data_IF_407664050278
#
_entry.id   IF_407664050278
#
_cell.length_a   1.000
_cell.length_b   1.000
_cell.length_c   1.000
_cell.angle_alpha   90.00
_cell.angle_beta   90.00
_cell.angle_gamma   90.00
#
_symmetry.space_group_name_H-M   'P 1'
#
loop_
_entity.id
_entity.type
_entity.pdbx_description
1 polymer ?
#
# COMPACT_ATOMS: atom_id res chain seq x y z
N UNK A 1 13.05 -12.07 -7.61
CA UNK A 1 13.03 -13.25 -7.80
C UNK A 1 11.47 -13.93 -7.81
N UNK A 2 11.27 -14.61 -9.06
CA UNK A 2 10.24 -15.76 -9.55
C UNK A 2 9.89 -16.26 -8.38
N UNK A 3 10.61 -17.04 -7.89
CA UNK A 3 9.91 -17.91 -6.66
C UNK A 3 9.64 -17.36 -5.52
N UNK A 4 9.99 -16.12 -5.23
CA UNK A 4 9.76 -15.19 -4.64
C UNK A 4 8.54 -14.38 -4.44
N UNK A 5 8.32 -13.98 -5.64
CA UNK A 5 7.41 -13.48 -6.07
C UNK A 5 5.38 -14.46 -6.24
N UNK A 6 6.17 -15.64 -6.27
CA UNK A 6 5.09 -16.84 -6.67
C UNK A 6 4.78 -16.79 -4.75
N UNK A 7 5.08 -16.20 -3.84
CA UNK A 7 4.67 -16.22 -2.63
C UNK A 7 3.55 -15.40 -2.16
N UNK A 8 3.48 -14.03 -2.95
CA UNK A 8 2.54 -12.82 -2.80
C UNK A 8 1.23 -13.56 -2.00
N UNK A 9 0.05 -12.96 -1.55
CA UNK A 9 -0.94 -13.42 -0.97
C UNK A 9 -1.75 -12.11 -1.34
N UNK A 10 -2.86 -12.28 -2.32
CA UNK A 10 -3.42 -11.15 -2.15
C UNK A 10 -4.35 -10.19 -0.83
N UNK A 11 -4.48 -8.92 -1.04
CA UNK A 11 -5.00 -8.68 0.04
C UNK A 11 -6.24 -8.12 -0.65
N UNK A 12 -6.62 -6.80 -0.20
CA UNK A 12 -8.19 -6.12 -0.40
C UNK A 12 -7.74 -5.53 -1.99
N UNK A 13 -9.31 -4.49 -2.75
CA UNK A 13 -9.01 -3.93 -3.79
C UNK A 13 -9.01 -2.99 -3.42
N UNK A 14 -8.56 -1.36 -3.22
CA UNK A 14 -8.88 -0.38 -3.41
C UNK A 14 -9.33 0.29 -4.12
N UNK A 15 -10.41 1.23 -4.00
CA UNK A 15 -11.05 1.96 -4.96
C UNK A 15 -10.58 3.51 -5.04
N UNK A 16 -10.06 4.51 -5.65
CA UNK A 16 -9.80 5.47 -5.34
C UNK A 16 -10.18 6.34 -6.77
N UNK A 17 -10.95 7.39 -6.29
CA UNK A 17 -11.52 8.38 -7.28
C UNK A 17 -11.11 9.70 -6.30
N UNK A 18 -10.63 10.37 -7.22
CA UNK A 18 -9.44 12.08 -6.37
C UNK A 18 -9.94 13.11 -8.02
N UNK A 19 -9.57 14.15 -7.48
CA UNK A 19 -9.55 15.04 -8.50
C UNK A 19 -8.20 15.80 -8.39
N UNK A 20 -7.12 15.58 -9.65
CA UNK A 20 -6.35 15.75 -9.40
C UNK A 20 -6.14 16.91 -10.39
N UNK A 21 -4.39 18.00 -10.28
CA UNK A 21 -4.41 19.37 -10.95
C UNK A 21 -4.40 18.98 -12.54
N UNK A 22 -4.31 17.88 -12.25
CA UNK A 22 -3.89 17.52 -14.31
C UNK A 22 -5.34 16.49 -15.06
N UNK A 23 -6.57 16.28 -14.04
CA UNK A 23 -7.69 15.80 -14.05
C UNK A 23 -8.43 14.99 -13.18
N UNK A 24 -9.05 13.61 -13.64
CA UNK A 24 -9.48 12.63 -12.48
C UNK A 24 -8.75 11.73 -12.40
N UNK A 25 -8.63 11.07 -10.89
CA UNK A 25 -7.65 9.67 -11.15
C UNK A 25 -9.25 8.71 -10.92
N UNK A 26 -9.04 7.87 -11.36
CA UNK A 26 -10.35 6.72 -10.86
C UNK A 26 -9.74 5.22 -11.38
N UNK A 27 -9.65 4.72 -10.49
CA UNK A 27 -8.53 3.87 -10.35
C UNK A 27 -8.63 2.46 -9.18
N UNK A 28 -8.85 1.09 -9.63
CA UNK A 28 -8.25 0.03 -8.93
C UNK A 28 -7.25 -0.41 -8.49
N UNK A 29 -6.63 -0.57 -7.38
CA UNK A 29 -5.38 -1.17 -6.71
C UNK A 29 -5.77 -2.14 -6.20
N UNK A 30 -4.73 -3.13 -6.54
CA UNK A 30 -4.38 -4.81 -6.11
C UNK A 30 -3.98 -4.74 -5.71
N UNK A 31 -3.93 -5.15 -3.79
CA UNK A 31 -3.00 -4.88 -2.69
C UNK A 31 -2.43 -6.67 -2.99
N UNK A 32 -1.16 -6.54 -2.28
CA UNK A 32 -0.51 -7.67 -2.54
C UNK A 32 0.39 -7.93 -1.36
N UNK A 33 0.52 -9.09 -0.20
CA UNK A 33 1.76 -9.27 1.03
C UNK A 33 2.64 -9.98 0.26
N UNK A 34 3.58 -9.63 0.64
CA UNK A 34 4.94 -10.59 0.46
C UNK A 34 5.84 -10.61 1.34
N UNK A 35 5.90 -11.90 2.23
CA UNK A 35 6.47 -11.93 3.13
C UNK A 35 7.87 -12.52 2.54
N UNK A 36 9.19 -11.79 3.04
CA UNK A 36 10.34 -11.69 2.22
C UNK A 36 11.12 -12.30 3.26
N UNK A 37 12.13 -13.05 2.50
CA UNK A 37 13.54 -13.86 3.40
C UNK A 37 14.41 -12.33 4.42
N UNK A 38 15.11 -12.37 5.39
CA UNK A 38 15.81 -11.69 6.09
C UNK A 38 16.89 -10.99 5.72
N UNK A 39 17.74 -12.22 4.53
CA UNK A 39 18.47 -11.68 3.42
C UNK A 39 18.32 -10.99 2.67
N UNK A 40 17.37 -10.60 2.20
CA UNK A 40 16.63 -10.05 1.38
C UNK A 40 17.19 -8.82 0.70
N UNK A 41 17.52 -8.60 -0.18
CA UNK A 41 18.04 -7.14 -0.60
C UNK A 41 17.64 -6.95 -1.69
N UNK A 42 15.99 -5.97 -2.01
CA UNK A 42 15.80 -5.29 -3.18
C UNK A 42 16.72 -4.73 -4.06
N UNK A 43 16.82 -4.79 -5.43
CA UNK A 43 17.56 -4.34 -6.48
C UNK A 43 16.84 -3.22 -7.32
N UNK A 44 17.24 -2.05 -7.72
CA UNK A 44 16.89 -1.57 -8.83
C UNK A 44 17.30 -1.74 -9.93
N UNK A 45 16.08 -2.28 -10.92
CA UNK A 45 16.91 -2.87 -12.36
C UNK A 45 16.69 -1.68 -13.49
N UNK A 46 15.72 -1.00 -12.82
CA UNK A 46 15.31 -0.13 -14.31
C UNK A 46 15.69 1.67 -13.93
N UNK A 47 16.17 1.80 -13.07
CA UNK A 47 16.22 3.40 -12.48
C UNK A 47 15.18 3.73 -12.08
N UNK A 48 14.09 3.43 -11.77
CA UNK A 48 12.52 3.92 -11.44
C UNK A 48 12.52 4.30 -9.74
N UNK A 49 13.73 3.37 -9.03
CA UNK A 49 13.43 3.71 -7.49
C UNK A 49 14.33 4.39 -7.25
N UNK A 50 14.62 5.73 -5.96
CA UNK A 50 16.13 6.25 -6.30
C UNK A 50 16.30 5.41 -4.78
N UNK A 51 16.11 4.57 -4.18
CA UNK A 51 16.48 3.80 -3.12
C UNK A 51 15.34 2.91 -2.23
N UNK A 52 16.22 1.82 -1.57
CA UNK A 52 15.05 1.14 -0.71
C UNK A 52 15.39 1.12 0.27
N UNK A 53 14.53 1.24 1.41
CA UNK A 53 14.96 1.07 3.04
C UNK A 53 14.26 0.19 3.68
N UNK A 54 14.90 -0.81 4.47
CA UNK A 54 14.00 -1.54 5.75
C UNK A 54 13.51 -0.52 6.80
N UNK A 55 12.77 -0.37 6.60
CA UNK A 55 12.07 0.45 8.25
C UNK A 55 11.21 -0.53 9.26
N UNK A 56 11.09 -0.18 10.31
CA UNK A 56 10.38 -0.43 11.39
C UNK A 56 8.81 0.19 11.02
N UNK A 57 8.09 -0.67 11.41
CA UNK A 57 6.21 -0.66 11.31
C UNK A 57 5.91 1.05 11.50
N UNK A 58 6.55 1.32 12.79
CA UNK A 58 5.73 2.47 13.22
C UNK A 58 6.56 3.97 12.67
N UNK A 59 7.91 3.73 11.73
CA UNK A 59 8.09 4.61 11.36
C UNK A 59 7.65 4.50 9.79
N UNK A 60 7.02 3.66 9.23
CA UNK A 60 6.23 3.48 8.21
C UNK A 60 4.92 4.21 8.61
N UNK A 61 4.64 3.96 9.44
CA UNK A 61 2.73 5.09 10.11
C UNK A 61 3.41 5.83 9.94
N UNK A 62 4.33 6.22 10.65
CA UNK A 62 4.83 8.00 10.50
C UNK A 62 4.87 9.13 9.32
N UNK A 63 5.39 8.05 8.50
CA UNK A 63 5.70 8.80 7.20
C UNK A 63 4.88 8.40 6.00
N UNK A 64 3.07 7.86 6.38
CA UNK A 64 2.16 8.12 6.13
C UNK A 64 1.43 9.21 6.19
N UNK A 65 1.68 9.11 8.03
CA UNK A 65 0.83 10.65 8.51
C UNK A 65 1.72 11.72 8.10
N UNK A 66 2.83 11.70 7.68
CA UNK A 66 3.91 12.71 7.57
C UNK A 66 3.40 12.82 5.82
N UNK A 67 2.63 12.24 5.05
CA UNK A 67 2.72 12.32 3.63
C UNK A 67 3.80 12.16 2.94
N UNK A 68 4.69 11.65 3.54
CA UNK A 68 5.68 10.97 2.94
C UNK A 68 5.88 9.98 1.82
N UNK A 69 4.14 9.14 1.75
CA UNK A 69 4.15 7.94 0.44
C UNK A 69 2.88 8.88 -0.20
N UNK A 70 2.97 7.91 -1.45
CA UNK A 70 2.48 8.09 -2.39
C UNK A 70 1.10 7.76 -1.94
N UNK A 71 -0.79 8.07 -2.60
CA UNK A 71 -2.16 8.20 -1.58
C UNK A 71 -1.74 6.50 -2.02
N UNK A 72 -1.51 5.71 -3.31
CA UNK A 72 -1.30 4.17 -3.54
C UNK A 72 -1.05 3.24 -2.26
N UNK A 73 0.69 3.99 -2.27
CA UNK A 73 1.69 3.28 -1.48
C UNK A 73 1.29 3.06 -0.11
N UNK A 74 0.67 4.26 0.58
CA UNK A 74 0.12 4.54 1.61
C UNK A 74 -0.98 3.77 1.87
N UNK A 75 -2.16 3.47 0.85
CA UNK A 75 -3.51 2.83 1.08
C UNK A 75 -3.25 1.18 1.05
N UNK A 76 -2.32 0.96 0.34
CA UNK A 76 -1.82 -0.58 0.13
C UNK A 76 -0.81 -0.80 1.44
N UNK A 77 -0.51 -0.05 2.07
CA UNK A 77 0.36 -0.37 3.40
C UNK A 77 -0.82 -0.69 4.09
N UNK A 78 -1.63 0.47 4.69
CA UNK A 78 -2.40 0.49 5.64
C UNK A 78 -3.77 -0.64 5.94
N UNK A 79 -4.20 -1.12 4.74
CA UNK A 79 -4.45 -2.16 4.11
C UNK A 79 -3.80 -3.45 4.73
N UNK A 80 -2.54 -3.70 4.76
CA UNK A 80 -1.65 -4.39 5.17
C UNK A 80 -1.29 -4.48 6.89
N UNK A 81 -1.92 -3.25 7.38
CA UNK A 81 -1.02 -3.16 9.24
C UNK A 81 -2.49 -3.57 9.27
N UNK A 82 -3.95 -3.17 9.32
CA UNK A 82 -4.94 -3.17 9.65
C UNK A 82 -5.11 -4.63 9.16
N UNK A 83 -5.34 -5.54 8.29
CA UNK A 83 -5.34 -7.06 8.52
C UNK A 83 -4.71 -7.52 9.20
N UNK A 84 -3.32 -7.31 8.97
CA UNK A 84 -2.79 -7.95 10.37
C UNK A 84 -2.45 -7.88 11.97
N UNK A 85 -3.10 -6.72 12.03
CA UNK A 85 -3.44 -5.86 13.95
C UNK A 85 -2.09 -5.40 14.12
N UNK A 86 -1.49 -4.76 13.38
CA UNK A 86 -0.33 -3.87 13.67
C UNK A 86 -0.44 -2.36 14.36
N UNK A 87 -1.69 -1.82 13.59
CA UNK A 87 -2.39 -0.55 14.13
C UNK A 87 -3.64 -0.95 14.45
N UNK A 88 -4.39 -0.21 15.13
CA UNK A 88 -5.94 -0.03 15.37
C UNK A 88 -7.00 0.21 14.60
N UNK A 89 -7.87 -0.54 14.46
CA UNK A 89 -9.02 -0.14 13.35
C UNK A 89 -9.28 1.25 13.89
N UNK A 90 -9.41 1.95 14.82
CA UNK A 90 -9.69 3.69 15.03
C UNK A 90 -8.89 4.47 14.38
N UNK A 91 -7.39 3.95 13.94
CA UNK A 91 -6.75 4.87 14.19
C UNK A 91 -6.59 5.04 12.15
N UNK A 92 -7.23 4.53 11.39
CA UNK A 92 -8.15 4.58 9.99
C UNK A 92 -9.45 4.52 9.43
N UNK A 93 -10.49 5.66 10.79
CA UNK A 93 -11.53 5.50 10.19
C UNK A 93 -12.04 6.53 8.66
N UNK A 94 -13.29 5.51 8.41
CA UNK A 94 -13.82 5.59 7.10
C UNK A 94 -13.16 4.84 5.95
N UNK A 95 -11.81 4.26 6.39
CA UNK A 95 -10.88 3.24 5.08
C UNK A 95 -11.74 2.23 4.66
N UNK A 96 -12.54 1.92 5.21
CA UNK A 96 -13.41 0.90 4.58
C UNK A 96 -14.54 1.64 3.62
N UNK A 97 -14.72 2.68 2.96
CA UNK A 97 -15.49 3.02 2.16
C UNK A 97 -14.49 2.58 1.27
N UNK A 98 -12.87 2.79 1.08
CA UNK A 98 -11.96 2.03 -0.17
C UNK A 98 -12.29 1.04 -1.18
N UNK A 99 -12.44 -0.12 0.46
CA UNK A 99 -12.82 -1.49 -0.06
C UNK A 99 -13.54 -1.93 -1.13
N UNK A 100 -14.84 -0.95 -1.13
CA UNK A 100 -16.41 -1.12 -1.08
C UNK A 100 -15.99 -0.79 -2.86
N UNK A 101 -16.67 -1.41 -3.93
CA UNK A 101 -16.71 -1.20 -5.16
C UNK A 101 -17.71 -0.20 -5.88
N UNK A 102 -17.38 1.24 -6.27
CA UNK A 102 -18.62 2.10 -6.70
C UNK A 102 -19.39 1.65 -6.76
N UNK A 103 -20.53 2.18 -6.22
CA UNK A 103 -22.13 2.46 -6.67
C UNK A 103 -22.24 2.93 -7.58
N UNK A 104 -22.34 2.53 -8.96
CA UNK A 104 -22.51 2.98 -10.40
C UNK A 104 -24.19 3.62 -9.98
N UNK A 105 -24.28 4.46 -9.88
CA UNK A 105 -26.04 5.36 -9.39
C UNK A 105 -26.57 5.53 -11.27
#
# INVERSE_FOLDING_TARGET
PEEIAARAVAGRTAHVLQSLPEGTQAEQIFIYDLALPEDFAPRNQDGEVGEHRLARIEDVAQAIEEGAMTVDASLATLDCLLRRRWIDEDACEGIEALFAPPVLA
#
